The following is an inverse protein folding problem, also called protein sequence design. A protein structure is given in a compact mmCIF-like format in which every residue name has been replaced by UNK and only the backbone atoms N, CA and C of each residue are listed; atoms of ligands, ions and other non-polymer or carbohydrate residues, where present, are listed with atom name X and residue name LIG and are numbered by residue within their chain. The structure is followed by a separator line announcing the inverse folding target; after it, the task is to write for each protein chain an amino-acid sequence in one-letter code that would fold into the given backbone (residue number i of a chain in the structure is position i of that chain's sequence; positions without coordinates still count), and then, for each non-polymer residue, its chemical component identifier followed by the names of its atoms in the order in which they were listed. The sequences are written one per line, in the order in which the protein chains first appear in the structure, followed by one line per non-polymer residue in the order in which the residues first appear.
data_IF_372692106524
#
_entry.id   IF_372692106524
#
_cell.length_a   1.000
_cell.length_b   1.000
_cell.length_c   1.000
_cell.angle_alpha   90.00
_cell.angle_beta   90.00
_cell.angle_gamma   90.00
#
_symmetry.space_group_name_H-M   'P 1'
#
loop_
_entity.id
_entity.type
_entity.pdbx_description
1 polymer ?
#
# COMPACT_ATOMS: atom_id res chain seq x y z
N UNK A 1 18.50 -5.20 14.98
CA UNK A 1 17.09 -5.83 13.40
C UNK A 1 18.35 -6.16 12.55
N UNK A 2 17.85 -7.63 11.98
CA UNK A 2 18.71 -7.89 10.83
C UNK A 2 17.88 -6.72 9.71
N UNK A 3 19.49 -6.43 8.56
CA UNK A 3 19.20 -5.11 7.52
C UNK A 3 18.50 -6.41 6.53
N UNK A 4 17.50 -6.15 6.10
CA UNK A 4 16.51 -6.34 4.69
C UNK A 4 17.20 -6.01 4.03
N UNK A 5 18.69 -6.87 2.96
CA UNK A 5 18.86 -6.84 1.83
C UNK A 5 17.85 -6.70 0.60
N UNK A 6 17.29 -6.11 0.39
CA UNK A 6 17.11 -5.69 -1.81
C UNK A 6 17.54 -5.47 -3.07
N UNK A 7 17.27 -6.84 -3.50
CA UNK A 7 18.47 -6.98 -4.71
C UNK A 7 18.41 -5.53 -5.35
N UNK A 8 19.54 -5.14 -6.33
CA UNK A 8 19.19 -4.39 -7.10
C UNK A 8 18.39 -4.73 -8.50
N UNK A 9 17.42 -3.64 -9.50
CA UNK A 9 17.26 -3.72 -10.34
C UNK A 9 17.77 -4.53 -11.31
N UNK A 10 17.10 -5.25 -11.68
CA UNK A 10 17.98 -6.10 -13.50
C UNK A 10 18.48 -5.00 -14.18
N UNK A 11 19.21 -5.51 -15.20
CA UNK A 11 19.82 -4.74 -16.18
C UNK A 11 19.40 -4.01 -17.32
N UNK A 12 18.49 -5.00 -17.24
CA UNK A 12 17.63 -5.04 -18.84
C UNK A 12 16.02 -5.08 -18.20
N UNK A 13 16.20 -4.39 -17.23
CA UNK A 13 14.66 -3.76 -16.85
C UNK A 13 14.50 -2.30 -17.29
N UNK A 14 13.84 -2.08 -17.36
CA UNK A 14 13.30 -0.15 -18.36
C UNK A 14 12.51 0.45 -16.97
N UNK A 15 12.73 1.83 -16.99
CA UNK A 15 11.64 2.25 -16.08
C UNK A 15 10.08 2.03 -15.70
N UNK A 16 9.60 1.94 -14.50
CA UNK A 16 8.80 1.57 -14.58
C UNK A 16 7.28 2.35 -15.10
N UNK A 17 8.24 3.85 -15.61
CA UNK A 17 6.73 5.31 -15.81
C UNK A 17 6.96 4.71 -17.55
N UNK A 18 7.77 4.05 -17.82
CA UNK A 18 7.85 4.37 -19.40
C UNK A 18 7.17 3.59 -20.41
N UNK A 19 5.86 4.13 -21.33
CA UNK A 19 5.27 3.22 -21.92
C UNK A 19 6.05 2.88 -23.30
N UNK A 20 5.44 1.85 -24.29
CA UNK A 20 4.27 1.44 -23.53
C UNK A 20 4.16 0.58 -22.82
N UNK A 21 3.13 0.56 -21.68
CA UNK A 21 2.61 -0.40 -20.84
C UNK A 21 3.53 -2.02 -21.45
N UNK A 22 3.64 -3.14 -20.51
CA UNK A 22 3.74 -4.39 -20.69
C UNK A 22 4.25 -4.72 -22.17
N UNK A 23 5.35 -4.10 -22.33
CA UNK A 23 6.00 -4.23 -23.47
C UNK A 23 7.57 -4.05 -23.35
N UNK A 24 7.89 -4.34 -22.35
CA UNK A 24 9.08 -4.36 -21.21
C UNK A 24 9.42 -5.32 -20.40
N UNK A 25 10.75 -5.73 -19.90
CA UNK A 25 10.90 -6.62 -19.32
C UNK A 25 11.36 -6.48 -17.83
N UNK A 26 10.56 -4.97 -17.59
CA UNK A 26 10.22 -4.84 -16.24
C UNK A 26 8.95 -5.41 -15.61
N UNK A 27 8.70 -5.80 -14.57
CA UNK A 27 7.58 -6.63 -15.00
C UNK A 27 6.50 -5.80 -13.83
N UNK A 28 7.03 -4.12 -13.84
CA UNK A 28 6.04 -3.47 -12.78
C UNK A 28 5.73 -2.15 -13.57
N UNK A 29 4.93 -1.96 -13.11
CA UNK A 29 4.39 -0.68 -14.05
C UNK A 29 3.52 0.75 -13.46
N UNK A 30 4.21 1.49 -13.34
CA UNK A 30 3.70 2.54 -12.33
C UNK A 30 2.78 3.23 -12.67
N UNK A 31 1.73 3.93 -12.01
CA UNK A 31 0.94 4.88 -12.54
C UNK A 31 0.64 5.85 -11.32
N UNK A 32 -0.01 7.20 -11.31
CA UNK A 32 -0.15 7.75 -10.42
C UNK A 32 -1.63 8.51 -10.67
N UNK A 33 -2.34 8.63 -8.78
CA UNK A 33 -3.38 9.39 -8.55
C UNK A 33 -4.06 9.11 -7.21
N UNK A 34 -2.59 8.61 -6.20
CA UNK A 34 -3.02 8.16 -4.69
C UNK A 34 -4.24 8.36 -4.35
N UNK A 35 -5.19 10.18 -4.08
CA UNK A 35 -5.63 10.26 -3.41
C UNK A 35 -7.13 10.27 -3.89
N UNK A 36 -7.24 10.11 -5.04
CA UNK A 36 -8.27 9.48 -5.27
C UNK A 36 -8.74 7.88 -5.76
N UNK A 37 -7.64 7.23 -5.79
CA UNK A 37 -7.43 5.27 -5.74
C UNK A 37 -7.40 5.11 -4.52
N UNK A 38 -6.77 5.53 -3.03
CA UNK A 38 -6.57 5.32 -2.22
C UNK A 38 -8.22 4.20 -1.20
N UNK A 39 -9.14 5.00 -1.53
CA UNK A 39 -10.49 4.32 -0.98
C UNK A 39 -10.64 3.12 -1.87
N UNK A 40 -9.73 2.49 -3.05
CA UNK A 40 -10.41 1.43 -3.69
C UNK A 40 -9.16 0.05 -3.09
N UNK A 41 -8.09 0.86 -2.11
CA UNK A 41 -6.84 -0.66 -1.70
C UNK A 41 -7.32 -0.80 -0.23
N UNK A 42 -7.12 -2.10 -0.04
CA UNK A 42 -6.95 -2.73 1.32
C UNK A 42 -5.91 -2.64 1.78
N UNK A 43 -5.60 -2.80 2.98
CA UNK A 43 -3.79 -2.86 3.52
C UNK A 43 -3.82 -4.08 3.19
N UNK A 44 -2.96 -4.86 2.80
CA UNK A 44 -2.78 -6.77 3.03
C UNK A 44 -1.65 -6.98 4.07
N UNK A 45 -0.90 -6.11 4.27
CA UNK A 45 0.25 -6.47 5.41
C UNK A 45 0.80 -4.90 5.05
N UNK A 46 2.44 -5.55 6.21
CA UNK A 46 3.50 -4.04 6.09
C UNK A 46 4.60 -4.50 6.03
N UNK A 47 5.83 -4.17 5.79
CA UNK A 47 7.07 -4.76 4.93
C UNK A 47 8.54 -3.84 6.52
N UNK A 48 8.71 -5.03 7.05
CA UNK A 48 9.61 -4.38 7.74
C UNK A 48 11.03 -3.47 7.13
N UNK A 49 10.66 -2.43 6.19
CA UNK A 49 11.82 -2.12 5.23
C UNK A 49 10.56 -0.70 4.95
N UNK A 50 11.84 0.18 4.14
CA UNK A 50 11.40 1.41 4.11
C UNK A 50 11.04 1.32 2.74
N UNK A 51 9.93 1.62 1.90
CA UNK A 51 9.93 1.92 0.59
C UNK A 51 10.48 1.64 -0.49
N UNK A 52 11.81 2.98 -0.26
CA UNK A 52 13.00 2.87 -1.33
C UNK A 52 13.49 2.17 -1.32
N UNK A 53 14.27 1.24 -0.89
CA UNK A 53 14.91 -0.07 -1.39
C UNK A 53 13.91 -1.34 -2.39
N UNK A 54 12.56 -1.23 -2.02
CA UNK A 54 11.58 -1.40 -2.97
C UNK A 54 11.22 -0.93 -4.08
N UNK A 55 11.18 0.30 -4.06
CA UNK A 55 10.87 1.32 -5.53
C UNK A 55 12.29 1.28 -6.57
N UNK A 56 13.61 1.13 -5.82
CA UNK A 56 14.58 1.15 -6.84
C UNK A 56 14.78 -0.06 -7.27
N UNK A 57 14.58 -1.12 -6.63
CA UNK A 57 14.76 -2.39 -7.44
C UNK A 57 13.32 -2.96 -8.11
N UNK A 58 12.03 -2.20 -8.57
CA UNK A 58 11.04 -2.16 -9.54
C UNK A 58 11.42 -0.91 -10.32
N UNK A 59 12.58 0.06 -10.00
CA UNK A 59 12.54 1.34 -10.89
C UNK A 59 11.29 2.09 -10.73
N UNK A 60 10.93 2.41 -9.61
CA UNK A 60 9.68 3.26 -9.62
C UNK A 60 10.18 4.38 -8.99
N UNK A 61 9.10 5.74 -9.33
CA UNK A 61 9.30 6.89 -8.72
C UNK A 61 8.72 6.90 -7.36
N UNK A 62 9.06 7.06 -6.57
CA UNK A 62 8.57 7.28 -4.84
C UNK A 62 7.74 8.57 -5.20
N UNK A 63 6.07 8.93 -4.85
CA UNK A 63 5.78 10.11 -4.73
C UNK A 63 5.42 10.61 -3.44
N UNK A 64 5.16 11.71 -3.30
CA UNK A 64 4.96 12.47 -2.17
C UNK A 64 3.92 12.77 -1.53
N UNK A 65 3.00 12.39 -1.19
CA UNK A 65 1.70 12.43 -1.58
C UNK A 65 1.36 13.01 0.47
N UNK A 66 -0.48 12.87 0.88
CA UNK A 66 -0.63 13.33 1.90
C UNK A 66 -1.94 11.99 2.25
N UNK A 67 -2.17 11.38 3.64
CA UNK A 67 -3.48 10.94 3.76
C UNK A 67 -3.87 11.65 5.21
N UNK A 68 -4.65 12.68 4.67
CA UNK A 68 -5.48 13.75 6.14
C UNK A 68 -4.76 14.77 5.72
N UNK A 69 -4.18 14.70 7.62
CA UNK A 69 -3.45 15.85 7.62
C UNK A 69 -1.36 15.36 7.70
N UNK A 70 -1.54 14.13 7.45
CA UNK A 70 -0.04 13.29 7.03
C UNK A 70 0.65 13.16 6.10
N UNK A 71 1.94 14.14 5.95
CA UNK A 71 2.38 13.64 4.72
C UNK A 71 3.15 11.65 4.56
N UNK A 72 2.82 11.15 3.60
CA UNK A 72 3.45 10.30 3.00
C UNK A 72 4.51 10.07 2.04
N UNK A 73 5.36 9.21 1.86
CA UNK A 73 6.26 8.83 0.40
C UNK A 73 5.28 7.44 -0.12
N UNK A 74 5.17 7.39 -0.79
CA UNK A 74 4.46 6.32 -2.04
C UNK A 74 4.28 6.30 -3.09
N UNK A 75 3.90 4.74 -3.38
CA UNK A 75 4.23 3.92 -4.88
C UNK A 75 2.61 3.14 -5.19
N UNK A 76 2.67 3.58 -6.64
CA UNK A 76 1.40 2.91 -6.73
C UNK A 76 1.89 2.29 -8.09
N UNK A 77 1.38 1.06 -8.12
CA UNK A 77 1.74 0.17 -9.69
C UNK A 77 0.84 -1.03 -9.52
N UNK A 78 1.19 -1.87 -10.57
CA UNK A 78 0.91 -2.91 -11.15
C UNK A 78 1.89 -3.70 -11.25
N UNK A 79 1.47 -5.07 -10.28
CA UNK A 79 2.37 -6.49 -11.22
C UNK A 79 2.15 -7.51 -11.16
N UNK A 80 2.13 -8.25 -12.06
CA UNK A 80 1.41 -9.56 -12.67
C UNK A 80 -0.21 -9.65 -12.46
N UNK A 81 -0.40 -8.41 -13.01
CA UNK A 81 -2.19 -8.49 -12.87
C UNK A 81 -2.48 -7.88 -11.65
N UNK A 82 -1.92 -7.74 -10.68
CA UNK A 82 -2.49 -6.90 -9.19
C UNK A 82 -1.99 -5.58 -9.24
N UNK A 83 -2.78 -4.59 -8.37
CA UNK A 83 -2.72 -3.41 -8.81
C UNK A 83 -2.23 -3.24 -7.00
N UNK A 84 -0.83 -2.62 -6.79
CA UNK A 84 0.10 -2.09 -5.81
C UNK A 84 -0.27 -0.69 -4.98
N UNK A 85 -0.55 -0.81 -3.67
CA UNK A 85 0.44 0.49 -3.25
C UNK A 85 1.30 0.73 -2.02
N UNK A 86 2.42 0.80 -2.12
CA UNK A 86 3.34 0.86 -1.24
C UNK A 86 3.66 1.79 -0.31
N UNK A 87 2.95 2.23 0.86
CA UNK A 87 3.32 3.35 1.63
C UNK A 87 3.88 3.72 3.04
N UNK A 88 4.65 4.75 3.08
CA UNK A 88 5.49 4.96 4.40
C UNK A 88 4.98 6.00 4.90
N UNK A 89 4.17 6.58 6.21
CA UNK A 89 3.72 7.67 7.00
C UNK A 89 4.91 8.30 7.76
N UNK A 90 4.83 9.74 6.84
CA UNK A 90 5.63 10.41 8.24
C UNK A 90 5.21 10.24 9.71
N UNK A 91 6.17 10.15 10.55
CA UNK A 91 5.60 9.44 12.41
C UNK A 91 5.60 8.39 12.34
N UNK A 92 5.77 7.49 11.47
CA UNK A 92 5.87 6.05 11.53
C UNK A 92 7.01 5.28 12.84
N UNK A 93 7.04 5.36 13.46
CA UNK A 93 7.85 4.80 14.61
C UNK A 93 8.68 3.99 14.25
N UNK A 94 7.52 2.60 13.85
CA UNK A 94 8.52 1.54 13.48
C UNK A 94 9.34 1.08 11.92
N UNK A 95 9.15 2.64 11.53
CA UNK A 95 10.03 2.01 9.96
C UNK A 95 9.46 1.44 8.96
N UNK A 96 8.17 1.09 9.37
CA UNK A 96 7.69 0.21 8.24
C UNK A 96 7.24 0.35 7.09
N UNK A 97 6.76 -0.34 5.87
CA UNK A 97 5.93 0.19 4.90
C UNK A 97 4.91 -0.49 4.53
N UNK A 98 3.43 -0.03 4.88
CA UNK A 98 2.24 -0.68 4.20
C UNK A 98 1.87 -1.11 3.02
N UNK A 99 1.69 -2.50 2.88
CA UNK A 99 1.36 -2.79 1.55
C UNK A 99 -0.17 -2.97 1.26
N UNK A 100 -0.58 -2.56 0.19
CA UNK A 100 -2.33 -2.13 0.20
C UNK A 100 -2.14 -2.88 -1.22
N UNK A 101 -3.83 -3.82 -2.02
CA UNK A 101 -3.85 -4.09 -2.79
C UNK A 101 -5.72 -3.63 -3.21
N UNK A 102 -5.59 -3.41 -4.50
CA UNK A 102 -7.14 -2.89 -4.59
C UNK A 102 -7.50 -4.55 -4.89
N UNK A 103 -8.74 -4.74 -5.09
CA UNK A 103 -9.85 -5.96 -5.61
C UNK A 103 -9.00 -6.99 -6.89
N UNK A 104 -9.18 -8.07 -6.37
CA UNK A 104 -9.71 -8.87 -5.94
C UNK A 104 -8.95 -9.09 -4.49
N UNK A 105 -9.30 -8.92 -3.31
CA UNK A 105 -8.78 -8.92 -1.46
C UNK A 105 -8.74 -10.19 -1.73
N UNK A 106 -9.20 -11.12 -1.95
CA UNK A 106 -10.06 -12.78 -2.09
C UNK A 106 -8.19 -13.31 -1.98
N UNK A 107 -7.30 -12.60 -3.17
CA UNK A 107 -5.83 -13.22 -3.81
C UNK A 107 -5.15 -12.31 -2.84
N UNK A 108 -4.98 -11.80 -1.88
CA UNK A 108 -3.97 -10.92 -1.27
C UNK A 108 -3.17 -11.95 -0.41
N UNK A 109 -3.14 -12.87 -0.11
CA UNK A 109 -1.62 -13.68 0.34
C UNK A 109 -1.06 -14.12 -0.86
N UNK A 110 -1.72 -14.38 -1.71
CA UNK A 110 -0.77 -14.86 -3.13
C UNK A 110 -0.60 -13.49 -3.60
N UNK A 111 -1.03 -12.52 -3.47
CA UNK A 111 -0.65 -11.38 -4.01
C UNK A 111 0.61 -10.80 -3.63
N UNK A 112 0.68 -10.83 -2.67
CA UNK A 112 2.33 -10.83 -1.16
C UNK A 112 3.08 -11.76 -1.50
N UNK A 113 2.74 -12.65 -1.75
CA UNK A 113 3.73 -14.01 -2.07
C UNK A 113 4.57 -13.64 -3.49
N UNK A 114 3.40 -13.53 -4.46
CA UNK A 114 4.24 -13.13 -5.63
C UNK A 114 4.98 -11.79 -5.88
N UNK A 115 4.74 -10.55 -4.82
CA UNK A 115 5.21 -9.27 -4.83
C UNK A 115 6.50 -9.35 -4.20
N UNK A 116 6.88 -10.18 -3.03
CA UNK A 116 8.17 -10.93 -2.53
C UNK A 116 8.55 -11.79 -3.36
N UNK A 117 8.25 -12.53 -4.23
CA UNK A 117 9.11 -13.45 -5.23
C UNK A 117 9.83 -12.36 -6.42
N UNK A 118 9.34 -11.59 -6.96
CA UNK A 118 9.71 -10.52 -7.49
C UNK A 118 10.64 -9.72 -6.89
N UNK A 119 10.22 -8.95 -6.18
CA UNK A 119 10.95 -8.10 -5.41
C UNK A 119 12.54 -9.24 -5.01
N UNK A 120 12.54 -10.37 -4.59
CA UNK A 120 13.41 -10.71 -4.54
C UNK A 120 13.86 -11.30 -2.78
N UNK A 121 12.56 -10.79 -1.97
CA UNK A 121 12.77 -10.75 -0.90
C UNK A 121 11.84 -11.85 0.04
N UNK A 122 12.69 -12.32 1.40
CA UNK A 122 12.01 -13.71 1.66
C UNK A 122 10.97 -12.87 2.56
N UNK A 123 9.86 -14.08 3.57
CA UNK A 123 8.95 -14.14 4.11
C UNK A 123 9.38 -13.01 5.56
N UNK A 124 10.45 -12.85 5.79
CA UNK A 124 11.21 -12.58 7.14
C UNK A 124 10.62 -10.85 6.43
N UNK A 125 10.92 -10.33 5.29
CA UNK A 125 10.72 -9.05 5.36
C UNK A 125 9.53 -9.08 5.26
N UNK A 126 8.17 -9.28 5.85
CA UNK A 126 6.63 -9.21 6.36
C UNK A 126 6.68 -8.80 7.84
N UNK A 127 6.50 -7.54 7.94
CA UNK A 127 6.03 -7.59 10.00
C UNK A 127 4.75 -7.58 9.75
N UNK A 128 3.79 -7.84 9.32
CA UNK A 128 2.70 -9.06 9.41
C UNK A 128 1.61 -8.97 8.03
N UNK A 129 0.98 -9.97 7.86
CA UNK A 129 0.16 -9.80 6.64
C UNK A 129 -1.67 -9.62 7.93
N UNK A 130 -2.05 -8.37 6.89
CA UNK A 130 -3.64 -7.75 7.14
C UNK A 130 -4.77 -9.17 6.77
N UNK A 131 -5.65 -8.89 7.53
CA UNK A 131 -6.54 -9.71 7.46
C UNK A 131 -7.58 -9.41 6.46
N UNK A 132 -7.89 -10.11 5.24
CA UNK A 132 -8.85 -8.92 4.27
C UNK A 132 -10.22 -9.22 4.69
N UNK A 133 -10.86 -10.33 6.07
CA UNK A 133 -12.17 -10.28 6.74
C UNK A 133 -12.21 -8.57 7.25
N UNK A 134 -11.21 -8.60 7.97
CA UNK A 134 -11.35 -7.18 9.03
C UNK A 134 -12.13 -6.02 8.26
N UNK A 135 -11.37 -5.78 7.14
CA UNK A 135 -11.86 -4.07 6.90
C UNK A 135 -12.67 -4.31 5.85
N UNK A 136 -13.78 -5.86 5.83
CA UNK A 136 -14.85 -6.01 5.43
C UNK A 136 -16.15 -5.61 6.07
N UNK A 137 -16.16 -5.55 7.44
CA UNK A 137 -17.07 -5.74 8.71
C UNK A 137 -16.98 -3.88 8.78
N UNK A 138 -15.67 -3.63 9.15
CA UNK A 138 -15.64 -1.88 8.97
C UNK A 138 -16.48 -1.03 7.85
N UNK A 139 -16.41 -1.93 6.70
CA UNK A 139 -17.07 -0.82 5.18
C UNK A 139 -18.76 -1.29 5.22
N UNK A 140 -19.04 -2.53 5.76
CA UNK A 140 -20.59 -2.99 6.33
C UNK A 140 -21.28 -1.93 6.79
N UNK A 141 -20.59 -1.57 7.77
CA UNK A 141 -21.14 -0.72 9.26
C UNK A 141 -20.95 0.85 8.99
N UNK A 142 -20.25 0.91 7.81
CA UNK A 142 -19.76 2.50 7.40
C UNK A 142 -20.79 2.84 6.57
N UNK A 143 -21.44 1.69 5.57
CA UNK A 143 -22.42 2.08 5.07
C UNK A 143 -23.80 2.12 5.37
N UNK A 144 -24.48 1.03 6.26
CA UNK A 144 -25.12 1.18 7.14
C UNK A 144 -25.42 2.85 7.99
N UNK A 145 -24.16 3.59 8.43
CA UNK A 145 -24.77 4.63 9.08
C UNK A 145 -24.93 5.83 8.43
N UNK A 146 -25.07 5.85 6.65
CA UNK A 146 -25.32 6.41 6.09
C UNK A 146 -27.16 6.85 6.57
N UNK A 147 -27.46 7.44 7.69
CA UNK A 147 -28.63 7.81 8.05
C UNK A 147 -29.37 9.48 8.18
N UNK A 148 -29.80 9.76 7.78
CA UNK A 148 -30.50 11.31 7.83
C UNK A 148 -29.35 12.52 8.09
N UNK A 149 -29.88 13.52 7.14
CA UNK A 149 -29.02 14.47 7.12
C UNK A 149 -29.88 15.50 7.70
N UNK A 150 -29.17 16.06 9.02
CA UNK A 150 -29.78 17.23 10.05
C UNK A 150 -28.32 16.83 10.73
N UNK A 151 -27.07 17.35 10.95
CA UNK A 151 -26.20 18.04 11.78
C UNK A 151 -24.61 18.05 11.53
N UNK A 152 -24.45 19.66 11.91
CA UNK A 152 -23.40 19.83 11.03
C UNK A 152 -22.19 19.72 12.12
N UNK A 153 -21.08 19.77 11.76
CA UNK A 153 -19.87 19.82 11.95
C UNK A 153 -19.10 18.44 13.23
N UNK A 154 -19.13 17.49 12.61
CA UNK A 154 -18.01 16.61 13.28
C UNK A 154 -17.35 16.01 11.98
N UNK A 155 -16.77 16.17 11.06
CA UNK A 155 -15.54 14.99 10.17
C UNK A 155 -14.62 14.65 10.76
N UNK A 156 -14.87 13.95 11.64
CA UNK A 156 -14.44 12.52 11.53
C UNK A 156 -14.70 11.52 10.06
N UNK A 157 -13.55 11.82 9.41
CA UNK A 157 -13.15 11.54 7.72
C UNK A 157 -13.51 10.02 8.27
N UNK A 158 -14.81 9.91 7.27
CA UNK A 158 -14.35 8.59 7.00
C UNK A 158 -13.93 7.97 5.97
N UNK A 159 -13.02 8.38 5.32
CA UNK A 159 -12.04 8.41 4.21
C UNK A 159 -10.32 8.09 4.90
N UNK A 160 -10.03 8.67 5.96
CA UNK A 160 -9.14 8.29 5.92
C UNK A 160 -8.37 6.79 6.81
N UNK A 161 -7.78 6.47 5.97
CA UNK A 161 -6.95 5.24 6.09
C UNK A 161 -5.91 4.60 7.01
N UNK A 162 -5.18 6.18 7.42
CA UNK A 162 -4.44 6.06 8.49
C UNK A 162 -5.65 6.28 9.71
N UNK A 163 -6.45 7.08 9.97
CA UNK A 163 -7.12 6.54 11.05
C UNK A 163 -7.49 5.33 11.34
N UNK A 164 -8.37 4.41 10.29
CA UNK A 164 -8.26 3.17 10.84
C UNK A 164 -6.94 2.12 11.12
N UNK A 165 -5.82 2.26 10.38
CA UNK A 165 -4.50 2.59 10.55
C UNK A 165 -4.38 1.99 12.24
N UNK A 166 -4.42 3.37 12.21
CA UNK A 166 -4.20 3.70 14.11
C UNK A 166 -4.95 3.11 15.43
N UNK A 167 -6.54 2.59 14.64
CA UNK A 167 -7.29 1.58 15.14
C UNK A 167 -6.51 0.41 15.22
N UNK A 168 -6.77 -0.43 14.14
CA UNK A 168 -6.04 -1.60 13.77
C UNK A 168 -4.48 -2.06 14.91
N UNK A 169 -3.63 -0.48 14.65
CA UNK A 169 -2.30 -1.14 15.88
C UNK A 169 -2.77 -0.66 16.90
N UNK A 170 -3.47 -0.37 17.53
CA UNK A 170 -3.98 0.27 19.48
C UNK A 170 -3.76 1.55 19.52
N UNK A 171 -3.53 2.89 19.03
CA UNK A 171 -3.05 3.61 18.69
C UNK A 171 -4.64 4.39 18.86
N UNK A 172 -5.10 4.20 19.95
CA UNK A 172 -6.28 4.82 20.46
C UNK A 172 -5.38 6.39 21.12
N UNK A 173 -5.47 7.76 20.67
CA UNK A 173 -5.15 9.07 21.48
C UNK A 173 -5.86 9.07 22.84
#
# INVERSE_FOLDING_TARGET
MTEIEVPGPESDWQPATQPPYYTGKNPAHQYSIWEHSAPLFLMIGALALPVQPVAQRLRLHVERSWDGLDELDIVLFRLKGFSFAISKHDGNPLGVSYVWLTQPHQQADKALDTFLEVVGIGEGAVAFRGDAHDYRAERVLAVQDVGSPDDAYGVTSATSLWARFRRAIGMTR
#
